data_IF_271851069714
#
_entry.id   IF_271851069714
#
_cell.length_a   1.000
_cell.length_b   1.000
_cell.length_c   1.000
_cell.angle_alpha   90.00
_cell.angle_beta   90.00
_cell.angle_gamma   90.00
#
_symmetry.space_group_name_H-M   'P 1'
#
loop_
_entity.id
_entity.type
_entity.pdbx_description
1 polymer ?
#
# COMPACT_ATOMS: atom_id res chain seq x y z
N UNK A 1 -11.08 0.62 4.63
CA UNK A 1 -11.66 1.70 5.45
C UNK A 1 -12.96 1.27 5.95
N UNK A 2 -13.23 1.68 6.95
CA UNK A 2 -14.73 1.63 7.51
C UNK A 2 -14.63 2.52 9.01
N UNK A 3 -15.57 3.52 8.72
CA UNK A 3 -16.68 3.94 9.52
C UNK A 3 -17.54 3.33 10.54
N UNK A 4 -17.20 3.70 11.63
CA UNK A 4 -18.03 3.66 13.38
C UNK A 4 -18.88 4.20 13.73
N UNK A 5 -19.21 5.10 13.65
CA UNK A 5 -19.93 6.55 13.53
C UNK A 5 -19.25 6.93 14.98
N UNK A 6 -19.11 6.94 16.13
CA UNK A 6 -18.94 7.75 17.18
C UNK A 6 -17.52 6.84 17.16
N UNK A 7 -17.47 6.15 16.76
CA UNK A 7 -16.34 4.84 17.27
C UNK A 7 -15.56 5.74 16.09
N UNK A 8 -15.15 6.20 15.08
CA UNK A 8 -14.51 6.86 14.25
C UNK A 8 -14.22 6.03 13.09
N UNK A 9 -13.13 5.82 12.45
CA UNK A 9 -12.51 5.32 11.53
C UNK A 9 -11.45 4.21 11.91
N UNK A 10 -11.59 2.98 11.18
CA UNK A 10 -10.49 2.30 11.22
C UNK A 10 -9.85 1.54 9.48
N UNK A 11 -8.51 1.54 9.54
CA UNK A 11 -7.97 1.15 8.28
C UNK A 11 -7.74 0.02 8.81
N UNK A 12 -8.31 -1.46 7.88
CA UNK A 12 -7.38 -2.44 7.97
C UNK A 12 -6.85 -3.11 6.96
N UNK A 13 -5.55 -3.96 7.65
CA UNK A 13 -4.89 -4.89 6.55
C UNK A 13 -5.67 -6.07 6.00
N UNK A 14 -6.09 -6.31 5.20
CA UNK A 14 -6.84 -7.85 4.66
C UNK A 14 -5.75 -8.95 4.05
N UNK A 15 -4.57 -8.13 3.90
CA UNK A 15 -3.76 -9.17 3.31
C UNK A 15 -3.61 -10.60 3.69
N UNK A 16 -3.71 -10.76 4.62
CA UNK A 16 -4.12 -12.23 5.47
C UNK A 16 -5.71 -12.62 5.63
N UNK A 17 -6.91 -12.47 5.24
CA UNK A 17 -8.20 -12.51 5.56
C UNK A 17 -8.23 -13.44 6.60
N UNK A 18 -7.90 -14.11 7.04
CA UNK A 18 -7.74 -15.49 8.34
C UNK A 18 -7.63 -14.00 9.49
N UNK A 19 -6.65 -13.41 9.81
CA UNK A 19 -5.91 -12.93 10.14
C UNK A 19 -6.04 -11.37 10.16
N UNK A 20 -7.17 -10.41 9.93
CA UNK A 20 -7.40 -8.93 9.83
C UNK A 20 -6.20 -8.22 10.71
N UNK A 21 -5.83 -6.68 10.67
CA UNK A 21 -5.48 -6.18 11.37
C UNK A 21 -5.67 -4.62 11.39
N UNK A 22 -6.01 -3.99 12.03
CA UNK A 22 -5.66 -2.52 12.23
C UNK A 22 -4.60 -1.95 12.25
N UNK A 23 -4.37 -0.96 11.29
CA UNK A 23 -3.08 -0.33 10.86
C UNK A 23 -3.16 1.05 11.06
N UNK A 24 -4.38 1.68 10.98
CA UNK A 24 -4.49 3.27 11.18
C UNK A 24 -5.60 3.61 11.99
N UNK A 25 -5.92 4.45 12.58
CA UNK A 25 -7.65 4.58 13.27
C UNK A 25 -7.61 6.21 13.13
N UNK A 26 -8.71 7.18 12.89
CA UNK A 26 -8.72 8.32 13.32
C UNK A 26 -10.32 8.29 14.08
N UNK A 27 -10.24 8.96 15.41
CA UNK A 27 -11.11 9.24 16.13
C UNK A 27 -11.46 10.86 16.80
N UNK A 28 -12.24 11.76 16.43
CA UNK A 28 -12.69 13.27 17.15
C UNK A 28 -12.85 13.00 18.76
N UNK A 29 -12.54 11.78 19.34
CA UNK A 29 -13.77 11.53 20.93
C UNK A 29 -15.59 11.84 20.41
N UNK A 30 -15.61 11.90 21.33
CA UNK A 30 -17.35 11.88 21.70
C UNK A 30 -18.15 13.67 21.06
N UNK A 31 -18.88 13.77 20.70
CA UNK A 31 -19.98 14.45 20.32
C UNK A 31 -19.58 15.74 20.99
N UNK A 32 -20.71 15.32 22.26
CA UNK A 32 -21.05 15.45 23.39
C UNK A 32 -20.66 14.61 24.57
N UNK A 33 -19.78 15.13 25.36
CA UNK A 33 -19.18 14.37 26.38
C UNK A 33 -20.08 14.03 27.78
N UNK A 34 -21.77 14.11 27.98
CA UNK A 34 -22.60 14.42 28.24
C UNK A 34 -23.76 13.54 28.38
N UNK A 35 -23.94 13.62 26.87
CA UNK A 35 -25.12 13.16 26.36
C UNK A 35 -24.77 12.21 24.94
N UNK A 36 -25.42 11.42 24.71
CA UNK A 36 -25.71 10.41 23.76
C UNK A 36 -26.21 11.18 22.53
N UNK A 37 -25.82 11.39 21.48
CA UNK A 37 -25.99 12.37 20.15
C UNK A 37 -26.29 11.18 18.96
N UNK A 38 -26.74 11.60 17.82
CA UNK A 38 -26.44 11.14 16.42
C UNK A 38 -25.23 11.76 16.32
N UNK A 39 -24.15 11.25 16.23
CA UNK A 39 -22.94 11.69 15.26
C UNK A 39 -21.89 10.33 15.25
N UNK A 40 -20.80 11.48 14.76
CA UNK A 40 -19.94 9.97 13.92
C UNK A 40 -19.82 10.26 12.44
N UNK A 41 -18.84 9.20 11.89
CA UNK A 41 -18.59 8.90 10.55
C UNK A 41 -19.76 7.75 10.19
N UNK A 42 -20.51 8.72 9.34
CA UNK A 42 -21.29 8.08 8.73
C UNK A 42 -21.06 6.89 7.53
N UNK A 43 -20.18 7.39 6.99
CA UNK A 43 -19.31 6.59 5.60
C UNK A 43 -18.13 7.54 5.40
N UNK A 44 -17.01 6.34 5.21
CA UNK A 44 -15.75 6.40 4.61
C UNK A 44 -15.38 5.83 3.23
N UNK A 45 -14.40 6.79 2.51
CA UNK A 45 -13.84 6.34 1.24
C UNK A 45 -12.76 6.64 0.91
N UNK A 46 -12.15 5.47 0.66
CA UNK A 46 -10.79 5.57 -0.38
C UNK A 46 -11.15 6.28 -1.88
N UNK A 47 -10.02 7.25 -2.08
CA UNK A 47 -10.01 8.08 -3.37
C UNK A 47 -9.14 8.53 -3.57
N UNK A 48 -8.31 8.64 -4.52
CA UNK A 48 -6.71 8.92 -5.14
C UNK A 48 -6.03 9.44 -3.99
N UNK A 49 -5.60 8.24 -3.15
CA UNK A 49 -4.62 9.18 -1.99
C UNK A 49 -5.09 9.19 -0.45
N UNK A 50 -6.25 9.77 -0.27
CA UNK A 50 -7.37 10.28 0.61
C UNK A 50 -8.32 9.41 0.99
N UNK A 51 -8.71 9.49 2.32
CA UNK A 51 -9.93 8.86 2.47
C UNK A 51 -10.99 10.13 2.90
N UNK A 52 -12.18 10.09 2.42
CA UNK A 52 -13.31 10.99 2.25
C UNK A 52 -14.48 10.44 2.90
N UNK A 53 -14.75 10.85 4.16
CA UNK A 53 -15.81 10.77 5.53
C UNK A 53 -16.50 11.68 5.31
N UNK A 54 -17.76 11.15 5.34
CA UNK A 54 -19.45 11.98 5.99
C UNK A 54 -19.09 11.67 7.14
N UNK A 55 -19.20 12.62 8.15
CA UNK A 55 -19.52 13.01 9.92
C UNK A 55 -20.85 13.24 9.68
N UNK A 56 -21.72 12.92 10.40
CA UNK A 56 -23.03 13.19 10.63
C UNK A 56 -23.35 14.81 11.17
N UNK A 57 -22.59 14.94 12.14
CA UNK A 57 -22.76 16.45 12.79
C UNK A 57 -21.86 17.57 12.60
N UNK A 58 -21.01 17.44 12.24
CA UNK A 58 -19.64 17.60 12.10
C UNK A 58 -19.20 18.27 10.26
N UNK A 59 -19.75 17.48 9.34
CA UNK A 59 -19.33 17.67 7.94
C UNK A 59 -18.55 16.69 7.55
N UNK A 60 -17.75 17.07 6.75
CA UNK A 60 -17.04 16.29 5.67
C UNK A 60 -15.57 16.55 6.39
N UNK A 61 -15.15 15.13 6.01
CA UNK A 61 -13.05 14.88 6.36
C UNK A 61 -12.82 14.54 5.49
N UNK A 62 -11.38 14.75 5.37
CA UNK A 62 -10.71 14.78 4.47
C UNK A 62 -9.03 14.08 5.06
N UNK A 63 -8.43 13.01 4.92
CA UNK A 63 -7.85 12.39 5.70
C UNK A 63 -7.04 11.22 4.53
N UNK A 64 -5.14 11.96 5.31
CA UNK A 64 -4.26 11.17 4.44
C UNK A 64 -3.31 10.24 5.52
N UNK A 65 -2.77 9.08 5.05
CA UNK A 65 -2.18 8.28 5.76
C UNK A 65 -0.65 8.77 5.74
N UNK A 66 -0.11 8.51 6.92
CA UNK A 66 1.35 8.74 7.50
C UNK A 66 2.18 7.85 7.42
N UNK A 67 3.15 7.90 7.01
CA UNK A 67 4.20 6.54 7.57
C UNK A 67 4.29 6.05 9.45
N UNK A 68 4.24 4.98 9.23
CA UNK A 68 4.21 4.33 10.72
C UNK A 68 4.72 2.93 10.88
N UNK A 69 4.32 2.24 11.57
CA UNK A 69 5.10 0.96 12.13
C UNK A 69 4.47 0.00 11.10
N UNK A 70 3.19 0.05 10.97
CA UNK A 70 2.27 -1.00 10.24
C UNK A 70 2.29 -0.43 8.11
N UNK A 71 2.81 0.73 7.96
CA UNK A 71 2.79 1.24 6.98
C UNK A 71 4.00 2.28 6.34
N UNK A 72 4.87 2.09 5.41
CA UNK A 72 6.00 2.61 5.21
C UNK A 72 5.83 3.77 4.10
N UNK A 73 6.09 4.44 3.63
CA UNK A 73 6.15 5.54 2.51
C UNK A 73 6.55 5.50 1.12
N UNK A 74 6.50 4.04 1.18
CA UNK A 74 6.90 3.44 -0.25
C UNK A 74 5.28 2.67 -0.49
N UNK A 75 4.57 2.09 0.73
CA UNK A 75 3.36 1.63 0.89
C UNK A 75 2.54 2.81 0.24
N UNK A 76 2.41 3.95 0.94
CA UNK A 76 1.61 5.29 0.09
C UNK A 76 1.75 5.29 -0.69
N UNK A 77 3.33 6.05 -0.94
CA UNK A 77 3.00 6.28 -2.59
C UNK A 77 2.76 5.18 -3.65
N UNK A 78 3.26 4.17 -3.62
CA UNK A 78 2.14 2.43 -4.40
C UNK A 78 0.71 2.97 -4.24
N UNK A 79 0.13 3.14 -3.17
CA UNK A 79 -1.55 3.60 -2.98
C UNK A 79 -1.73 4.75 -4.25
N UNK A 80 -1.08 6.24 -3.88
CA UNK A 80 -1.22 6.77 -4.39
C UNK A 80 -0.91 6.84 -6.47
N UNK A 81 -0.23 6.03 -6.47
CA UNK A 81 -0.52 5.42 -8.56
C UNK A 81 -1.85 4.99 -8.72
N UNK A 82 -2.52 4.46 -7.58
CA UNK A 82 -3.72 4.33 -8.00
C UNK A 82 -4.34 5.48 -8.40
N UNK A 83 -5.47 6.00 -9.88
CA UNK A 83 -6.18 7.46 -9.74
C UNK A 83 -7.49 7.06 -10.56
N UNK A 84 -8.30 7.41 -10.33
CA UNK A 84 -9.85 7.21 -10.57
C UNK A 84 -10.05 8.61 -11.33
N UNK A 85 -10.61 9.00 -12.71
CA UNK A 85 -11.35 9.72 -12.91
C UNK A 85 -13.19 9.75 -12.30
N UNK A 86 -13.32 7.82 -11.88
CA UNK A 86 -14.62 8.41 -11.12
C UNK A 86 -14.99 7.03 -10.34
N UNK A 87 -15.40 7.25 -9.29
CA UNK A 87 -15.45 5.77 -8.06
C UNK A 87 -16.85 5.91 -7.77
N UNK A 88 -17.45 4.58 -8.18
CA UNK A 88 -19.04 4.22 -7.59
C UNK A 88 -18.33 3.34 -6.17
N UNK A 89 -18.72 4.00 -5.18
CA UNK A 89 -18.28 2.88 -4.19
C UNK A 89 -18.70 1.60 -3.95
N UNK A 90 -20.03 1.27 -4.60
CA UNK A 90 -20.90 0.40 -4.00
C UNK A 90 -20.78 -0.90 -5.47
N UNK A 91 -19.73 -0.31 -6.28
CA UNK A 91 -19.69 -1.61 -7.26
C UNK A 91 -18.46 -2.27 -6.78
N UNK A 92 -17.46 -1.75 -5.88
CA UNK A 92 -16.07 -2.45 -5.34
C UNK A 92 -15.21 -2.73 -6.47
N UNK A 93 -14.84 -1.64 -6.89
CA UNK A 93 -13.89 -2.06 -8.36
C UNK A 93 -12.25 -2.65 -7.69
N UNK A 94 -12.29 -3.86 -8.27
CA UNK A 94 -10.50 -4.07 -8.11
C UNK A 94 -9.69 -3.23 -8.32
N UNK A 95 -8.88 -2.58 -7.40
CA UNK A 95 -7.62 -2.00 -8.01
C UNK A 95 -6.41 -2.89 -8.10
N UNK A 96 -5.86 -1.77 -9.18
CA UNK A 96 -4.70 -2.25 -10.19
C UNK A 96 -3.76 -1.27 -9.86
N UNK A 97 -2.49 -1.32 -9.59
CA UNK A 97 -1.39 -0.44 -9.54
C UNK A 97 -0.42 -0.95 -10.41
N UNK A 98 -0.20 0.56 -10.73
CA UNK A 98 0.08 0.59 -12.24
C UNK A 98 1.71 0.62 -11.79
N UNK A 99 3.29 -0.64 -12.73
CA UNK A 99 4.16 -1.00 -12.30
C UNK A 99 4.68 0.47 -12.31
N UNK A 100 5.49 0.56 -10.51
CA UNK A 100 6.03 1.75 -10.05
C UNK A 100 7.57 1.64 -9.41
N UNK A 101 8.07 1.97 -9.51
CA UNK A 101 9.21 2.24 -8.17
C UNK A 101 8.63 1.84 -6.91
N UNK A 102 7.55 2.80 -6.52
CA UNK A 102 7.13 2.60 -5.25
C UNK A 102 6.54 1.59 -4.92
N UNK A 103 5.84 0.68 -6.16
CA UNK A 103 5.11 -0.41 -5.76
C UNK A 103 6.24 -1.74 -5.67
N UNK A 104 7.44 -1.88 -6.07
CA UNK A 104 8.60 -3.32 -6.26
C UNK A 104 9.20 -2.98 -4.74
N UNK A 105 9.36 -1.75 -4.31
CA UNK A 105 9.76 -1.03 -2.96
C UNK A 105 8.93 -1.05 -2.03
N UNK A 106 7.46 -1.11 -1.86
CA UNK A 106 6.56 -1.73 -1.07
C UNK A 106 6.36 -2.92 -0.60
N UNK A 107 6.44 -3.69 -1.80
CA UNK A 107 6.68 -4.74 -1.82
C UNK A 107 8.13 -5.76 -1.36
N UNK A 108 9.37 -4.95 -1.44
CA UNK A 108 10.35 -5.00 -0.36
C UNK A 108 10.13 -4.92 1.14
N UNK A 109 9.66 -3.59 1.42
CA UNK A 109 9.63 -2.89 2.62
C UNK A 109 8.42 -4.38 2.81
N UNK A 110 7.40 -4.50 3.07
CA UNK A 110 6.73 -5.86 3.22
C UNK A 110 7.73 -6.61 3.83
N UNK A 111 7.94 -7.62 2.96
CA UNK A 111 9.38 -8.50 2.96
C UNK A 111 10.29 -8.17 4.04
N UNK A 112 10.57 -7.28 4.53
CA UNK A 112 11.62 -6.91 5.77
C UNK A 112 11.00 -6.73 6.80
N UNK A 113 9.55 -5.90 7.10
CA UNK A 113 8.67 -6.01 7.94
C UNK A 113 8.11 -7.54 8.74
N UNK A 114 8.53 -8.54 7.33
CA UNK A 114 7.37 -9.97 7.53
C UNK A 114 8.92 -10.94 7.91
N UNK A 115 10.22 -10.49 7.77
CA UNK A 115 11.18 -11.27 7.86
C UNK A 115 10.85 -12.45 6.50
N UNK A 116 10.29 -12.06 5.98
CA UNK A 116 9.97 -12.97 4.42
C UNK A 116 11.24 -13.22 3.33
N UNK A 117 12.42 -12.57 3.43
CA UNK A 117 13.59 -12.68 3.21
C UNK A 117 14.65 -12.09 3.77
N UNK A 118 15.98 -13.20 3.69
CA UNK A 118 16.92 -12.64 3.99
C UNK A 118 17.41 -11.10 4.39
N UNK A 119 17.85 -10.44 5.01
CA UNK A 119 18.40 -8.99 4.99
C UNK A 119 19.04 -8.40 4.11
N UNK A 120 20.46 -8.87 3.53
CA UNK A 120 20.98 -8.86 2.66
C UNK A 120 20.51 -8.84 1.36
N UNK A 121 19.71 -9.92 1.23
CA UNK A 121 19.04 -9.84 0.43
C UNK A 121 17.65 -8.77 -0.37
N UNK A 122 17.25 -7.93 0.64
CA UNK A 122 16.62 -7.46 0.57
C UNK A 122 17.28 -6.01 0.36
N UNK A 123 18.26 -5.51 1.24
CA UNK A 123 19.58 -4.63 0.78
C UNK A 123 19.82 -4.31 -0.57
N UNK A 124 20.67 -5.76 -0.78
CA UNK A 124 20.71 -5.77 -2.47
C UNK A 124 20.02 -5.50 -3.52
N UNK A 125 18.90 -5.80 -2.87
CA UNK A 125 17.25 -5.32 -3.97
C UNK A 125 17.13 -4.02 -3.99
N UNK A 126 17.72 -3.36 -2.96
CA UNK A 126 17.01 -1.81 -2.79
C UNK A 126 17.84 -1.43 -3.41
N UNK A 127 19.51 -1.43 -3.28
CA UNK A 127 20.21 -1.17 -4.09
C UNK A 127 20.26 -1.18 -5.77
N UNK A 128 19.71 -2.38 -6.47
CA UNK A 128 19.67 -2.78 -7.63
C UNK A 128 18.61 -1.75 -7.94
N UNK A 129 17.46 -1.57 -7.47
CA UNK A 129 15.97 -0.75 -7.91
C UNK A 129 17.09 0.78 -7.29
N UNK A 130 17.53 1.31 -6.67
CA UNK A 130 17.93 2.85 -6.77
C UNK A 130 19.03 3.01 -7.67
N UNK A 131 20.09 1.89 -8.35
CA UNK A 131 20.74 2.31 -9.26
C UNK A 131 19.80 1.86 -10.75
N UNK A 132 18.61 1.58 -10.80
CA UNK A 132 18.19 1.27 -12.32
C UNK A 132 17.31 2.50 -12.34
N UNK A 133 16.96 3.20 -10.94
CA UNK A 133 15.99 4.53 -11.13
C UNK A 133 16.75 5.70 -11.71
N UNK A 134 17.93 5.80 -11.22
CA UNK A 134 19.01 6.47 -11.97
C UNK A 134 19.88 6.71 -13.21
N UNK A 135 19.31 5.39 -13.86
CA UNK A 135 19.45 5.00 -15.32
C UNK A 135 18.11 5.21 -16.29
N UNK A 136 17.71 5.14 -17.06
CA UNK A 136 16.91 5.32 -18.24
C UNK A 136 17.19 4.26 -19.46
N UNK A 137 15.91 3.90 -20.32
CA UNK A 137 15.71 3.18 -21.51
C UNK A 137 16.01 2.02 -21.13
N UNK A 138 16.80 1.31 -22.28
CA UNK A 138 16.86 0.20 -22.69
C UNK A 138 18.53 -0.31 -21.38
N UNK A 139 18.81 1.01 -20.92
CA UNK A 139 19.93 0.24 -19.27
C UNK A 139 18.92 0.10 -18.35
N UNK A 140 17.81 1.08 -18.23
CA UNK A 140 16.72 0.73 -16.97
C UNK A 140 16.17 -0.92 -17.41
N UNK A 141 15.60 -1.04 -18.44
CA UNK A 141 14.90 -2.62 -18.60
C UNK A 141 16.29 -3.25 -18.09
N UNK A 142 16.98 -3.06 -18.72
CA UNK A 142 18.09 -4.53 -18.48
C UNK A 142 18.25 -4.89 -16.87
N UNK A 143 18.36 -3.67 -16.66
CA UNK A 143 18.67 -3.85 -15.45
C UNK A 143 17.81 -4.49 -14.15
N UNK A 144 16.31 -4.05 -14.74
CA UNK A 144 14.94 -4.48 -13.83
C UNK A 144 14.85 -5.80 -14.14
N UNK A 145 15.30 -6.22 -15.56
CA UNK A 145 14.94 -7.66 -15.93
C UNK A 145 15.80 -8.89 -15.22
N UNK A 146 16.88 -8.09 -15.59
CA UNK A 146 18.33 -8.91 -14.13
C UNK A 146 17.79 -8.94 -13.24
N UNK A 147 17.34 -7.83 -12.16
CA UNK A 147 16.86 -8.06 -10.67
C UNK A 147 15.42 -8.99 -10.97
N UNK A 148 14.89 -8.74 -11.51
CA UNK A 148 13.76 -9.46 -11.66
C UNK A 148 13.99 -11.40 -11.39
N UNK A 149 14.90 -11.66 -12.48
CA UNK A 149 15.57 -12.89 -12.70
C UNK A 149 16.15 -13.10 -11.16
N UNK A 150 16.47 -12.39 -10.67
CA UNK A 150 17.38 -12.48 -9.76
C UNK A 150 16.57 -12.85 -7.97
N UNK A 151 15.54 -12.13 -7.88
CA UNK A 151 14.42 -12.33 -6.96
C UNK A 151 13.20 -13.68 -7.05
N UNK A 152 13.58 -14.15 -8.68
CA UNK A 152 12.80 -15.65 -9.13
C UNK A 152 13.53 -16.49 -8.75
N UNK A 153 14.59 -16.42 -8.69
CA UNK A 153 15.82 -17.83 -7.94
C UNK A 153 15.61 -17.59 -6.57
N UNK A 154 15.80 -16.12 -5.61
CA UNK A 154 15.92 -16.14 -4.74
C UNK A 154 14.55 -16.64 -3.85
N UNK A 155 13.18 -16.61 -4.60
CA UNK A 155 12.15 -17.05 -3.80
C UNK A 155 11.73 -18.55 -3.51
N UNK A 156 12.84 -19.33 -4.04
CA UNK A 156 13.42 -20.87 -3.57
C UNK A 156 13.33 -20.71 -2.30
N UNK A 157 14.32 -19.72 -1.37
CA UNK A 157 14.91 -20.07 -0.98
C UNK A 157 14.54 -19.42 0.37
N UNK A 158 13.78 -17.99 -0.14
CA UNK A 158 12.58 -17.42 0.88
C UNK A 158 11.48 -18.05 1.76
N UNK A 159 11.58 -17.28 2.80
CA UNK A 159 10.77 -17.57 3.92
C UNK A 159 9.14 -17.57 3.70
N UNK A 160 8.80 -16.12 2.40
CA UNK A 160 7.87 -16.08 1.95
C UNK A 160 8.11 -15.57 0.20
N UNK A 161 7.97 -17.12 0.08
CA UNK A 161 8.58 -17.62 -1.42
C UNK A 161 6.84 -16.96 -2.36
N UNK A 162 5.68 -16.72 -1.71
CA UNK A 162 4.52 -15.97 -2.75
C UNK A 162 5.22 -14.78 -3.17
N UNK A 163 5.40 -14.27 -1.36
CA UNK A 163 5.59 -12.63 -1.80
C UNK A 163 7.04 -12.48 -2.53
N UNK A 164 8.02 -12.95 -2.54
CA UNK A 164 8.83 -12.40 -3.84
C UNK A 164 8.52 -12.81 -4.74
N UNK A 165 7.77 -13.78 -5.54
CA UNK A 165 7.23 -14.14 -6.68
C UNK A 165 6.50 -12.74 -6.81
N UNK A 166 5.68 -12.15 -6.20
CA UNK A 166 5.02 -10.67 -6.27
C UNK A 166 5.79 -9.68 -6.81
N UNK A 167 6.77 -9.54 -5.52
CA UNK A 167 8.00 -8.78 -5.95
C UNK A 167 8.79 -9.02 -7.48
N UNK A 168 8.99 -10.05 -7.51
CA UNK A 168 10.31 -10.32 -8.77
C UNK A 168 8.50 -10.11 -10.09
N UNK A 169 7.16 -10.85 -10.14
CA UNK A 169 6.37 -9.51 -11.19
C UNK A 169 6.31 -8.58 -11.37
N UNK A 170 6.62 -7.97 -10.30
CA UNK A 170 6.06 -6.26 -10.30
C UNK A 170 7.30 -5.32 -10.61
N UNK A 171 8.63 -6.14 -10.32
CA UNK A 171 10.07 -6.07 -11.12
C UNK A 171 10.16 -6.11 -12.56
N UNK A 172 9.29 -6.91 -12.91
CA UNK A 172 9.66 -7.11 -14.11
C UNK A 172 8.36 -6.93 -15.12
N UNK A 173 7.21 -6.25 -14.21
CA UNK A 173 6.34 -5.24 -14.70
C UNK A 173 6.74 -3.98 -15.02
N UNK A 174 7.58 -3.48 -14.26
CA UNK A 174 8.49 -2.63 -14.30
C UNK A 174 8.99 -2.12 -15.39
N UNK A 175 10.00 -3.33 -15.69
CA UNK A 175 10.89 -3.47 -16.66
C UNK A 175 10.39 -3.32 -17.86
N UNK A 176 9.36 -4.01 -18.31
CA UNK A 176 8.27 -3.86 -19.69
C UNK A 176 7.67 -2.70 -19.66
N UNK A 177 7.34 -1.78 -18.69
CA UNK A 177 7.10 -0.58 -18.98
C UNK A 177 8.01 0.39 -19.06
N UNK A 178 9.47 0.13 -19.20
CA UNK A 178 10.28 1.05 -19.17
C UNK A 178 10.96 1.15 -20.72
N UNK A 179 10.42 -0.14 -21.69
CA UNK A 179 11.13 -0.53 -22.89
C UNK A 179 10.77 1.08 -23.89
#
# INVERSE_FOLDING_TARGET
>A
VQGWYQGGISVFDWTDPSNPREIAFFDRGPFNATEMESAGSWSVYWYNGVMVSSEIARGLDILELTPSEFLTQNEIDAAHTVQLDYLNVQSQPQFVWPPSFALTRAYLDQLARSNGMAADRILAARQALAAAEGSAGQERSEALAALAGELGDAAQQASDQAKVRTLAAAVKDLADAER
#
